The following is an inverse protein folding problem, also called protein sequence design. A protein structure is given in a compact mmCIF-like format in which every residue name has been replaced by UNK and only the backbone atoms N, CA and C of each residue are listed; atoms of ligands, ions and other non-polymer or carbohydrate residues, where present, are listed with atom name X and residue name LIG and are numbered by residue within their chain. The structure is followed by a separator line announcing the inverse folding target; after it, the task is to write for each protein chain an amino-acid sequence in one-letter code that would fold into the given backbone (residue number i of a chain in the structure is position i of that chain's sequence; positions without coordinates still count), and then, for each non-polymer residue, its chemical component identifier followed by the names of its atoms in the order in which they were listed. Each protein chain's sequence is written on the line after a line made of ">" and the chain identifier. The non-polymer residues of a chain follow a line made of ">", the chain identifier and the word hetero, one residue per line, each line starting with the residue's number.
data_IF_642948683756
#
_entry.id   IF_642948683756
#
_cell.length_a   1.000
_cell.length_b   1.000
_cell.length_c   1.000
_cell.angle_alpha   90.00
_cell.angle_beta   90.00
_cell.angle_gamma   90.00
#
_symmetry.space_group_name_H-M   'P 1'
#
loop_
_entity.id
_entity.type
_entity.pdbx_description
1 polymer ?
#
# COMPACT_ATOMS: atom_id res chain seq x y z
N UNK A 1 9.83 14.31 26.48
CA UNK A 1 9.80 16.05 26.38
C UNK A 1 7.71 15.72 25.90
N UNK A 2 7.08 16.64 26.20
CA UNK A 2 5.24 16.90 26.33
C UNK A 2 5.23 17.07 24.79
N UNK A 3 3.65 17.06 24.37
CA UNK A 3 3.26 17.72 23.01
C UNK A 3 3.25 19.58 23.45
N UNK A 4 3.02 19.59 24.47
CA UNK A 4 3.60 21.19 24.92
C UNK A 4 4.87 22.10 24.10
N UNK A 5 5.55 20.81 23.90
CA UNK A 5 7.27 21.74 23.94
C UNK A 5 7.31 21.53 21.94
N UNK A 6 6.20 20.87 21.43
CA UNK A 6 6.42 21.09 20.16
C UNK A 6 5.27 22.07 19.35
N UNK A 7 4.34 22.44 20.58
CA UNK A 7 3.36 23.07 19.84
C UNK A 7 3.35 24.44 20.34
N UNK A 8 4.59 24.93 21.04
CA UNK A 8 4.80 26.16 21.61
C UNK A 8 5.91 26.49 21.91
N UNK A 9 7.00 25.76 21.89
CA UNK A 9 8.36 25.96 21.64
C UNK A 9 8.85 25.84 20.45
N UNK A 10 8.31 25.90 19.76
CA UNK A 10 8.98 25.75 18.17
C UNK A 10 10.04 24.90 17.78
N UNK A 11 10.68 24.03 18.86
CA UNK A 11 11.90 23.12 18.42
C UNK A 11 11.07 22.21 18.04
N UNK A 12 12.04 21.55 16.73
CA UNK A 12 11.79 20.56 16.22
C UNK A 12 12.43 19.43 17.14
N UNK A 13 11.47 18.46 17.38
CA UNK A 13 11.98 17.21 17.83
C UNK A 13 13.44 16.50 17.56
N UNK A 14 14.26 16.63 17.69
CA UNK A 14 15.49 15.37 17.34
C UNK A 14 15.17 14.50 16.75
N UNK A 15 15.39 14.75 15.40
CA UNK A 15 15.14 13.22 14.38
C UNK A 15 14.86 11.52 15.32
N UNK A 16 16.25 11.71 16.28
CA UNK A 16 16.59 10.36 16.82
C UNK A 16 15.54 10.27 17.82
N UNK A 17 14.41 10.86 18.26
CA UNK A 17 13.59 10.45 19.44
C UNK A 17 12.07 10.23 18.20
N UNK A 18 12.21 9.91 17.26
CA UNK A 18 10.65 9.88 16.14
C UNK A 18 11.25 8.57 16.18
N UNK A 19 9.42 8.15 16.59
CA UNK A 19 9.05 6.65 16.33
C UNK A 19 9.48 5.87 14.52
N UNK A 20 8.89 7.02 14.01
CA UNK A 20 9.80 6.27 12.33
C UNK A 20 10.50 7.25 12.07
N UNK A 21 11.52 7.12 11.84
CA UNK A 21 12.68 8.00 11.47
C UNK A 21 13.08 8.36 10.07
N UNK A 22 12.56 9.26 9.39
CA UNK A 22 12.39 9.57 7.46
C UNK A 22 13.95 9.81 7.48
N UNK A 23 14.74 9.89 8.01
CA UNK A 23 16.20 10.03 7.59
C UNK A 23 17.00 8.81 7.22
N UNK A 24 15.85 7.47 7.18
CA UNK A 24 16.39 6.19 6.82
C UNK A 24 15.95 6.04 5.34
N UNK A 25 15.00 6.31 5.40
CA UNK A 25 14.17 6.53 3.81
C UNK A 25 15.72 6.43 3.25
N UNK A 26 15.46 5.68 1.77
CA UNK A 26 16.42 6.10 0.69
C UNK A 26 15.75 6.47 -0.73
N UNK A 27 16.09 7.93 -0.99
CA UNK A 27 15.12 8.56 -2.09
C UNK A 27 16.06 7.93 -3.22
N UNK A 28 14.41 7.74 -3.86
CA UNK A 28 14.67 7.79 -5.99
C UNK A 28 13.90 8.27 -6.53
N UNK A 29 14.40 8.07 -7.77
CA UNK A 29 14.05 9.23 -8.87
C UNK A 29 13.73 8.98 -10.40
N UNK A 30 13.16 6.92 -10.64
CA UNK A 30 13.16 6.05 -11.58
C UNK A 30 11.42 5.87 -11.65
N UNK A 31 11.08 6.00 -12.67
CA UNK A 31 9.56 5.44 -13.19
C UNK A 31 9.35 3.99 -13.43
N UNK A 32 8.85 3.22 -12.79
CA UNK A 32 8.65 2.00 -13.60
C UNK A 32 8.58 1.45 -14.98
N UNK A 33 9.25 0.69 -15.86
CA UNK A 33 9.32 0.32 -17.08
C UNK A 33 8.83 -1.31 -16.97
N UNK A 34 7.97 -1.17 -17.65
CA UNK A 34 6.53 -2.47 -17.86
C UNK A 34 7.18 -3.02 -19.23
N UNK A 35 7.59 -4.05 -19.49
CA UNK A 35 8.08 -4.67 -21.08
C UNK A 35 6.92 -6.18 -21.19
N UNK A 36 7.10 -6.34 -22.35
CA UNK A 36 5.96 -7.87 -22.64
C UNK A 36 7.09 -8.31 -23.34
N UNK A 37 7.61 -9.76 -23.08
CA UNK A 37 8.57 -10.24 -24.18
C UNK A 37 7.77 -11.71 -23.92
N UNK A 38 7.61 -12.91 -24.63
CA UNK A 38 7.46 -13.96 -24.55
C UNK A 38 6.72 -14.71 -23.17
N UNK A 39 5.48 -13.73 -23.64
CA UNK A 39 3.93 -14.29 -22.77
C UNK A 39 4.79 -13.74 -20.97
N UNK A 40 5.46 -13.14 -20.64
CA UNK A 40 5.79 -12.46 -19.65
C UNK A 40 6.02 -11.23 -19.33
N UNK A 41 5.58 -10.81 -18.26
CA UNK A 41 5.62 -9.29 -17.97
C UNK A 41 6.51 -9.38 -16.95
N UNK A 42 7.84 -7.96 -17.43
CA UNK A 42 8.51 -7.67 -16.67
C UNK A 42 8.44 -6.28 -16.45
N UNK A 43 8.20 -5.94 -14.99
CA UNK A 43 8.90 -4.45 -14.29
C UNK A 43 10.16 -4.24 -14.10
N UNK A 44 10.55 -3.27 -14.61
CA UNK A 44 11.89 -2.62 -13.93
C UNK A 44 11.75 -0.93 -13.43
N UNK A 45 12.65 -1.09 -12.61
CA UNK A 45 12.62 0.08 -11.83
C UNK A 45 14.29 0.80 -11.84
N UNK A 46 14.59 1.16 -13.03
CA UNK A 46 16.04 1.30 -13.17
C UNK A 46 16.72 -0.12 -14.03
N UNK A 47 18.18 -0.27 -12.84
CA UNK A 47 18.36 -2.26 -12.75
C UNK A 47 17.83 -2.50 -12.12
N UNK A 48 17.00 -2.36 -11.18
CA UNK A 48 15.96 -3.09 -10.38
C UNK A 48 14.64 -4.20 -10.56
N UNK A 49 15.19 -5.52 -10.52
CA UNK A 49 13.66 -5.92 -11.54
C UNK A 49 12.61 -5.96 -9.77
N UNK A 50 11.55 -5.76 -10.38
CA UNK A 50 10.37 -5.58 -9.65
C UNK A 50 9.50 -6.90 -9.66
N UNK A 51 9.04 -7.48 -8.55
CA UNK A 51 8.33 -9.25 -8.47
C UNK A 51 7.11 -8.74 -8.00
N UNK A 52 6.98 -7.45 -7.29
CA UNK A 52 5.59 -7.61 -6.62
C UNK A 52 5.34 -6.11 -6.60
N UNK A 53 3.90 -5.44 -6.61
CA UNK A 53 3.59 -4.84 -6.33
C UNK A 53 2.24 -5.07 -5.69
N UNK A 54 1.99 -3.65 -4.48
CA UNK A 54 0.44 -3.80 -3.94
C UNK A 54 0.20 -2.26 -3.40
N UNK A 55 -1.20 -2.25 -3.87
CA UNK A 55 -1.70 -0.43 -3.13
C UNK A 55 -2.61 -0.77 -2.82
N UNK A 56 -2.77 0.18 -1.84
CA UNK A 56 -3.76 0.47 -0.83
C UNK A 56 -4.65 1.94 -0.94
N UNK A 57 -5.89 1.67 -0.51
CA UNK A 57 -6.48 3.03 -0.75
C UNK A 57 -7.00 3.06 0.38
N UNK A 58 -6.86 4.06 1.42
CA UNK A 58 -7.72 3.98 2.75
C UNK A 58 -8.85 5.44 2.62
N UNK A 59 -10.21 5.06 2.25
CA UNK A 59 -10.95 5.35 1.57
C UNK A 59 -11.50 6.49 2.56
N UNK A 60 -11.45 7.93 2.51
CA UNK A 60 -12.41 8.79 3.76
C UNK A 60 -14.03 9.01 2.75
N UNK A 61 -14.60 8.75 3.14
CA UNK A 61 -15.98 9.16 3.04
C UNK A 61 -17.30 10.38 3.25
N UNK A 62 -16.29 11.72 2.60
CA UNK A 62 -17.40 12.50 2.74
C UNK A 62 -17.52 13.36 3.82
N UNK A 63 -16.35 13.03 5.02
CA UNK A 63 -16.33 14.64 6.00
C UNK A 63 -15.75 15.63 5.16
N UNK A 64 -16.33 16.89 4.75
CA UNK A 64 -15.71 18.04 4.59
C UNK A 64 -14.46 18.50 5.31
N UNK A 65 -14.70 17.80 6.29
CA UNK A 65 -13.40 18.16 7.65
C UNK A 65 -12.90 17.15 8.02
N UNK A 66 -12.87 15.62 7.23
CA UNK A 66 -12.71 14.78 7.70
C UNK A 66 -10.68 14.29 7.51
N UNK A 67 -10.43 12.91 7.35
CA UNK A 67 -9.18 12.41 6.88
C UNK A 67 -9.20 12.51 5.70
N UNK A 68 -7.97 12.57 4.53
CA UNK A 68 -8.01 12.42 3.42
C UNK A 68 -7.96 11.02 2.96
N UNK A 69 -8.91 11.10 1.78
CA UNK A 69 -9.14 9.47 1.17
C UNK A 69 -7.48 9.28 0.65
N UNK A 70 -6.54 8.67 0.84
CA UNK A 70 -4.96 8.79 0.67
C UNK A 70 -4.93 7.19 -0.05
N UNK A 71 -4.25 7.22 -0.89
CA UNK A 71 -3.37 6.12 -1.93
C UNK A 71 -2.00 5.97 -2.25
N UNK A 72 -1.53 4.49 -1.22
CA UNK A 72 -0.23 4.51 -1.53
C UNK A 72 -0.14 2.93 -2.69
N UNK A 73 1.00 3.17 -3.52
CA UNK A 73 1.95 2.00 -4.03
C UNK A 73 3.10 2.23 -3.85
N UNK A 74 2.96 0.57 -3.68
CA UNK A 74 4.31 0.04 -2.87
C UNK A 74 5.17 -1.19 -3.98
N UNK A 75 5.97 -1.03 -4.65
CA UNK A 75 7.08 -2.55 -5.48
C UNK A 75 8.05 -2.93 -4.39
N UNK A 76 7.47 -4.20 -4.30
CA UNK A 76 8.76 -5.02 -4.01
C UNK A 76 9.99 -5.51 -4.78
N UNK A 77 11.18 -5.93 -4.93
CA UNK A 77 12.27 -6.24 -5.49
C UNK A 77 12.31 -8.08 -4.65
N UNK A 78 13.28 -8.82 -5.31
CA UNK A 78 13.57 -10.47 -5.51
C UNK A 78 14.54 -10.38 -3.69
N UNK A 79 14.46 -9.23 -3.67
CA UNK A 79 15.83 -9.12 -1.90
C UNK A 79 15.12 -8.51 -1.20
N UNK A 80 13.68 -8.52 -1.08
CA UNK A 80 12.25 -7.79 -0.10
C UNK A 80 12.49 -6.75 0.09
N UNK A 81 13.28 -5.76 -0.65
CA UNK A 81 13.33 -4.30 -0.17
C UNK A 81 11.98 -3.46 -1.00
N UNK A 82 11.47 -2.14 -0.14
CA UNK A 82 10.28 -1.76 -0.75
C UNK A 82 10.53 -0.49 -1.40
N UNK A 83 9.55 -0.38 -2.54
CA UNK A 83 9.84 0.80 -3.29
C UNK A 83 8.43 1.53 -3.02
N UNK A 84 8.51 2.49 -1.78
CA UNK A 84 6.69 3.32 -1.88
C UNK A 84 6.71 4.88 -2.93
N UNK A 85 6.62 4.04 -4.22
CA UNK A 85 5.92 4.95 -5.77
C UNK A 85 5.24 6.02 -5.29
N UNK A 86 4.43 5.56 -4.72
CA UNK A 86 3.30 6.85 -4.61
C UNK A 86 2.82 6.78 -3.26
N UNK A 87 2.30 8.12 -2.53
CA UNK A 87 1.62 8.67 -1.71
C UNK A 87 0.65 10.01 -1.47
N UNK A 88 -0.02 9.49 -1.70
CA UNK A 88 -1.51 10.94 -2.39
C UNK A 88 -2.38 10.93 -2.18
N UNK A 89 -3.09 12.21 -1.67
CA UNK A 89 -4.52 12.31 -1.98
C UNK A 89 -5.11 12.16 -2.89
N UNK A 90 -6.36 11.42 -2.67
CA UNK A 90 -7.40 11.81 -3.61
C UNK A 90 -8.06 12.86 -4.09
N UNK A 91 -8.43 12.99 -5.43
CA UNK A 91 -9.09 14.69 -5.28
C UNK A 91 -10.79 13.89 -5.68
N UNK A 92 -11.46 14.58 -5.49
CA UNK A 92 -13.01 14.96 -5.46
C UNK A 92 -13.31 14.39 -3.94
N UNK A 93 -13.05 15.06 -3.14
CA UNK A 93 -13.89 14.84 -1.37
C UNK A 93 -15.07 14.64 -1.99
N UNK A 94 -15.80 13.25 -1.39
CA UNK A 94 -17.13 13.07 -1.56
C UNK A 94 -17.85 12.15 -2.84
N UNK A 95 -16.70 12.40 -3.61
CA UNK A 95 -16.94 11.79 -5.05
C UNK A 95 -16.48 10.33 -5.51
N UNK A 96 -16.95 9.37 -4.90
CA UNK A 96 -16.47 7.91 -4.86
C UNK A 96 -16.35 7.76 -6.00
N UNK A 97 -17.05 8.18 -7.12
CA UNK A 97 -17.13 7.72 -8.77
C UNK A 97 -15.67 8.48 -9.18
N UNK A 98 -15.33 9.75 -9.37
CA UNK A 98 -14.14 10.42 -9.34
C UNK A 98 -12.88 9.62 -8.42
N UNK A 99 -13.17 9.74 -7.98
CA UNK A 99 -11.88 8.47 -6.48
C UNK A 99 -11.46 7.32 -7.70
N UNK A 100 -12.46 6.69 -7.95
CA UNK A 100 -12.65 5.01 -8.21
C UNK A 100 -11.83 5.14 -9.31
N UNK A 101 -12.16 6.30 -10.49
CA UNK A 101 -11.19 6.70 -12.07
C UNK A 101 -9.82 6.74 -11.69
N UNK A 102 -9.30 7.76 -10.71
CA UNK A 102 -7.97 7.98 -10.50
C UNK A 102 -7.35 6.71 -9.85
N UNK A 103 -7.77 5.69 -9.04
CA UNK A 103 -7.51 4.48 -8.76
C UNK A 103 -7.10 3.45 -9.55
N UNK A 104 -8.71 3.56 -10.77
CA UNK A 104 -8.24 2.74 -12.34
C UNK A 104 -7.24 3.30 -13.20
N UNK A 105 -6.55 4.63 -13.02
CA UNK A 105 -5.88 4.95 -13.79
C UNK A 105 -4.36 4.38 -13.32
N UNK A 106 -4.34 4.60 -11.95
CA UNK A 106 -3.39 4.30 -11.41
C UNK A 106 -2.61 2.83 -12.02
N UNK A 107 -4.04 1.76 -11.51
CA UNK A 107 -3.75 0.46 -11.91
C UNK A 107 -3.64 0.13 -13.19
N UNK A 108 -4.16 0.76 -14.39
CA UNK A 108 -3.77 0.61 -15.39
C UNK A 108 -2.50 0.86 -16.10
N UNK A 109 -2.36 1.98 -15.59
CA UNK A 109 -0.52 2.58 -15.82
C UNK A 109 0.83 1.52 -15.10
N UNK A 110 0.52 1.13 -14.00
CA UNK A 110 1.33 -0.08 -13.04
C UNK A 110 0.63 -1.22 -13.47
N UNK A 111 -0.30 -1.91 -14.03
CA UNK A 111 -0.70 -3.16 -13.93
C UNK A 111 -1.17 -3.79 -13.06
N UNK A 112 -1.47 -3.16 -12.24
CA UNK A 112 -1.67 -3.62 -11.02
C UNK A 112 -2.76 -4.54 -10.40
N UNK A 113 -2.78 -4.93 -9.13
CA UNK A 113 -4.04 -5.96 -8.66
C UNK A 113 -4.32 -4.61 -7.48
N UNK A 114 -5.35 -4.24 -7.26
CA UNK A 114 -5.78 -2.88 -6.24
C UNK A 114 -6.43 -4.03 -5.03
N UNK A 115 -5.94 -3.38 -3.88
CA UNK A 115 -6.82 -3.53 -2.33
C UNK A 115 -7.55 -2.56 -2.06
N UNK A 116 -8.88 -2.57 -2.08
CA UNK A 116 -9.60 -1.36 -1.73
C UNK A 116 -10.28 -1.81 0.11
N UNK A 117 -11.21 -0.57 0.35
CA UNK A 117 -11.68 -0.50 1.62
C UNK A 117 -12.81 -1.29 1.65
N UNK A 118 -13.68 -1.69 2.78
CA UNK A 118 -14.83 -2.39 2.83
C UNK A 118 -16.10 -1.25 2.46
N UNK A 119 -17.22 -2.08 2.45
CA UNK A 119 -18.14 -1.33 2.41
C UNK A 119 -18.71 -1.64 0.84
N UNK A 120 -19.74 -0.38 0.57
CA UNK A 120 -20.13 0.11 -0.78
C UNK A 120 -19.20 0.37 -1.65
N UNK A 121 -18.30 0.93 -1.19
CA UNK A 121 -16.81 1.27 -2.53
C UNK A 121 -16.26 0.50 -2.91
N UNK A 122 -15.92 -0.72 -2.39
CA UNK A 122 -15.63 -1.91 -3.81
C UNK A 122 -16.43 -2.33 -4.82
N UNK A 123 -17.90 -2.01 -4.61
CA UNK A 123 -18.78 -2.72 -5.56
C UNK A 123 -18.44 -1.79 -6.67
N UNK A 124 -18.41 -0.46 -6.06
CA UNK A 124 -18.19 0.45 -7.05
C UNK A 124 -16.93 0.52 -8.30
N UNK A 125 -15.56 0.23 -7.52
CA UNK A 125 -13.95 0.25 -7.47
C UNK A 125 -14.52 -1.13 -8.67
N UNK A 126 -14.98 -2.11 -8.36
CA UNK A 126 -15.18 -3.09 -9.12
C UNK A 126 -15.19 -2.97 -10.55
N UNK A 127 -16.21 -2.06 -10.97
CA UNK A 127 -17.29 -1.71 -11.83
C UNK A 127 -15.95 -0.70 -12.92
N UNK A 128 -15.47 -0.13 -12.08
CA UNK A 128 -14.42 0.81 -12.70
C UNK A 128 -13.02 0.27 -13.39
N UNK A 129 -12.63 -1.40 -12.21
CA UNK A 129 -11.82 -2.17 -12.80
C UNK A 129 -11.87 -3.27 -13.77
N UNK A 130 -13.55 -3.24 -14.19
CA UNK A 130 -13.85 -4.06 -15.07
C UNK A 130 -12.54 -3.98 -16.36
N UNK A 131 -12.64 -5.05 -16.46
CA UNK A 131 -11.79 -5.61 -17.96
C UNK A 131 -10.14 -5.41 -17.51
N UNK A 132 -9.98 -5.02 -16.61
CA UNK A 132 -8.53 -5.05 -16.01
C UNK A 132 -8.33 -6.24 -15.43
N UNK A 133 -7.06 -6.72 -15.45
CA UNK A 133 -6.44 -7.96 -14.60
C UNK A 133 -6.10 -7.42 -12.71
N UNK A 134 -7.01 -6.64 -12.27
CA UNK A 134 -6.62 -5.84 -11.44
C UNK A 134 -8.23 -6.84 -10.20
N UNK A 135 -7.72 -7.18 -9.35
CA UNK A 135 -8.54 -7.56 -8.03
C UNK A 135 -9.05 -6.68 -6.47
N UNK A 136 -9.92 -6.86 -6.40
CA UNK A 136 -10.35 -5.38 -5.21
C UNK A 136 -10.53 -6.54 -4.16
N UNK A 137 -9.68 -6.66 -2.96
CA UNK A 137 -9.55 -7.03 -1.91
C UNK A 137 -10.09 -6.26 -1.00
N UNK A 138 -11.17 -6.65 -0.15
CA UNK A 138 -11.95 -5.82 0.86
C UNK A 138 -11.04 -6.28 2.28
N UNK A 139 -10.58 -5.31 2.98
CA UNK A 139 -9.91 -5.42 4.40
C UNK A 139 -10.97 -4.88 5.56
N UNK A 140 -11.49 -5.40 6.04
CA UNK A 140 -12.77 -5.35 7.42
C UNK A 140 -11.72 -4.76 8.07
N UNK A 141 -12.04 -3.06 8.80
CA UNK A 141 -11.26 -3.12 9.88
C UNK A 141 -12.46 -3.66 11.21
N UNK A 142 -11.91 -4.96 11.52
CA UNK A 142 -12.63 -5.38 12.68
C UNK A 142 -12.46 -4.49 14.38
N UNK A 143 -13.95 -3.52 14.12
CA UNK A 143 -14.29 -2.55 14.88
C UNK A 143 -14.50 -3.86 16.25
N UNK A 144 -13.87 -3.06 16.99
CA UNK A 144 -13.27 -3.36 18.74
C UNK A 144 -13.53 -4.55 18.96
N UNK A 145 -12.33 -5.42 18.65
CA UNK A 145 -12.24 -6.53 19.31
C UNK A 145 -10.69 -6.91 18.57
N UNK A 146 -10.22 -7.23 19.46
CA UNK A 146 -8.68 -7.87 19.09
C UNK A 146 -7.57 -6.99 17.61
N UNK A 147 -7.82 -6.81 17.17
CA UNK A 147 -7.26 -5.90 15.72
C UNK A 147 -6.10 -4.42 16.66
N UNK A 148 -4.71 -5.01 16.26
CA UNK A 148 -3.97 -4.00 16.28
C UNK A 148 -4.41 -2.30 16.21
N UNK A 149 -4.02 -1.40 17.08
CA UNK A 149 -4.54 -0.17 16.73
C UNK A 149 -3.97 -0.18 15.50
N UNK A 150 -4.72 1.14 14.96
CA UNK A 150 -3.91 2.30 13.98
C UNK A 150 -2.62 1.93 14.11
N UNK A 151 -1.93 2.61 15.16
CA UNK A 151 -0.58 2.99 15.29
C UNK A 151 0.11 1.78 15.40
N UNK A 152 -0.26 0.61 16.14
CA UNK A 152 0.46 -0.99 15.94
C UNK A 152 0.40 -1.11 14.43
N UNK A 153 -0.17 -1.05 13.44
CA UNK A 153 -0.25 -1.48 12.32
C UNK A 153 0.72 -0.77 11.15
N UNK A 154 0.91 0.81 11.54
CA UNK A 154 1.67 1.61 11.30
C UNK A 154 3.33 1.23 11.69
N UNK A 155 3.38 1.05 12.90
CA UNK A 155 4.71 0.33 13.58
C UNK A 155 4.86 -0.60 12.92
N UNK A 156 4.40 -1.74 13.01
CA UNK A 156 4.55 -3.11 12.31
C UNK A 156 5.29 -3.00 10.64
N UNK A 157 4.21 -2.31 10.24
CA UNK A 157 4.44 -2.41 8.62
C UNK A 157 5.66 -1.31 8.28
N UNK A 158 6.18 -0.18 9.25
CA UNK A 158 7.34 0.70 8.86
C UNK A 158 8.26 0.36 9.63
N UNK A 159 8.16 0.01 11.04
CA UNK A 159 9.78 0.08 11.42
C UNK A 159 10.96 -0.29 10.89
N UNK A 160 10.40 -1.57 10.90
CA UNK A 160 11.30 -2.83 10.64
C UNK A 160 11.94 -2.33 9.40
N UNK A 161 11.37 -2.74 8.01
CA UNK A 161 11.74 -1.45 6.64
C UNK A 161 12.71 -0.66 6.71
N UNK A 162 12.07 0.35 7.52
CA UNK A 162 13.24 1.50 8.52
C UNK A 162 14.43 1.48 9.05
N UNK A 163 14.35 0.22 10.01
CA UNK A 163 15.63 0.24 10.97
C UNK A 163 16.37 -0.60 9.62
N UNK A 164 16.09 -0.90 8.97
CA UNK A 164 17.05 -1.96 8.28
C UNK A 164 17.74 -1.58 6.40
N UNK A 165 16.78 -0.06 6.53
CA UNK A 165 17.24 0.54 5.38
C UNK A 165 16.52 -0.17 3.93
N UNK A 166 15.51 -0.88 3.99
CA UNK A 166 14.99 -1.59 2.95
C UNK A 166 14.26 -0.50 2.18
N UNK A 167 13.32 0.51 2.96
CA UNK A 167 12.76 1.42 2.40
C UNK A 167 12.85 2.48 1.63
N UNK A 168 12.40 2.25 0.41
CA UNK A 168 12.76 3.71 -0.81
C UNK A 168 11.32 4.48 -0.84
N UNK A 169 11.75 5.59 -1.29
CA UNK A 169 10.74 6.39 -1.43
C UNK A 169 10.85 6.99 -2.78
N UNK A 170 9.91 7.53 -4.02
CA UNK A 170 10.09 8.13 -5.07
C UNK A 170 10.24 9.30 -4.59
N UNK A 171 10.64 10.81 -5.06
CA UNK A 171 10.61 11.41 -4.97
C UNK A 171 9.41 12.34 -4.85
N UNK A 172 8.41 11.90 -5.82
CA UNK A 172 7.13 12.52 -5.23
C UNK A 172 6.18 12.37 -4.73
N UNK A 173 6.60 11.10 -4.29
CA UNK A 173 6.00 11.12 -2.64
C UNK A 173 6.97 11.02 -1.43
N UNK A 174 8.07 11.53 -1.24
CA UNK A 174 9.26 11.32 -0.30
C UNK A 174 8.64 12.42 0.53
N UNK A 175 8.52 13.54 0.06
CA UNK A 175 8.24 15.20 0.80
C UNK A 175 6.79 15.03 2.10
N UNK A 176 5.94 14.13 1.40
CA UNK A 176 4.34 13.72 1.62
C UNK A 176 4.72 12.89 3.11
N UNK A 177 5.53 11.36 2.86
CA UNK A 177 5.76 10.89 3.49
C UNK A 177 6.87 11.55 4.88
N UNK A 178 7.85 12.22 4.78
CA UNK A 178 8.26 12.91 5.65
C UNK A 178 7.89 13.45 6.12
N UNK A 179 6.85 14.26 5.73
CA UNK A 179 6.07 15.28 6.92
C UNK A 179 5.40 14.54 7.79
N UNK A 180 4.66 13.51 7.37
CA UNK A 180 3.56 13.10 8.22
C UNK A 180 4.62 12.22 9.37
N UNK A 181 5.35 11.41 9.06
CA UNK A 181 6.46 10.88 9.79
C UNK A 181 7.53 12.15 10.97
N UNK A 182 7.49 13.16 10.90
CA UNK A 182 8.08 14.13 11.46
C UNK A 182 6.92 14.60 12.54
N UNK A 183 5.59 14.54 12.23
CA UNK A 183 4.64 14.88 12.82
C UNK A 183 3.84 13.78 13.41
N UNK A 184 3.84 12.85 13.22
CA UNK A 184 3.10 11.95 13.87
C UNK A 184 3.81 11.32 15.08
N UNK A 185 3.06 10.31 15.94
CA UNK A 185 3.31 10.00 17.32
C UNK A 185 2.19 8.71 18.03
N UNK A 186 2.88 7.94 18.00
CA UNK A 186 1.75 6.87 18.56
C UNK A 186 1.00 7.26 19.75
N UNK A 187 -0.39 7.00 19.55
CA UNK A 187 -1.17 7.25 21.00
C UNK A 187 -1.81 8.41 20.88
N UNK A 188 -1.12 9.89 19.91
CA UNK A 188 -1.64 10.89 20.30
C UNK A 188 -3.06 10.97 19.04
N UNK A 189 -3.99 10.91 19.60
CA UNK A 189 -5.80 10.64 18.72
C UNK A 189 -5.68 12.39 17.82
N UNK A 190 -6.12 12.31 16.72
CA UNK A 190 -6.39 13.33 15.50
C UNK A 190 -5.32 14.03 15.34
N UNK A 191 -4.11 12.88 14.52
CA UNK A 191 -2.97 12.98 13.81
C UNK A 191 -3.49 13.31 12.38
N UNK A 192 -2.92 13.85 11.38
CA UNK A 192 -2.95 13.29 10.28
C UNK A 192 -2.47 12.51 9.88
N UNK A 193 -2.36 11.08 9.92
CA UNK A 193 -1.67 9.73 9.43
C UNK A 193 -2.01 8.66 8.05
N UNK A 194 -3.01 9.91 6.72
CA UNK A 194 -4.12 9.23 5.58
C UNK A 194 -2.16 8.54 4.88
N UNK A 195 -1.77 9.16 4.70
CA UNK A 195 -0.27 8.49 3.98
C UNK A 195 0.28 7.30 4.61
N UNK A 196 0.23 7.38 5.91
CA UNK A 196 1.30 6.33 6.88
C UNK A 196 0.33 5.24 7.02
N UNK A 197 -1.08 5.35 7.36
CA UNK A 197 -1.92 4.41 7.34
C UNK A 197 -2.19 3.41 5.37
N UNK A 198 -2.92 4.54 4.93
CA UNK A 198 -2.09 3.77 3.59
C UNK A 198 -1.04 2.88 3.30
N UNK A 199 0.13 3.59 3.40
CA UNK A 199 1.38 2.85 3.39
C UNK A 199 1.42 1.81 4.09
N UNK A 200 0.98 2.01 4.87
CA UNK A 200 1.21 0.51 5.90
C UNK A 200 0.31 -0.74 5.35
N UNK A 201 -0.89 -0.63 4.98
CA UNK A 201 -1.88 -0.87 4.23
C UNK A 201 -1.44 -1.80 3.30
N UNK A 202 0.11 -0.85 1.98
CA UNK A 202 0.60 -1.22 1.17
C UNK A 202 1.61 -2.39 1.46
N UNK A 203 2.35 -2.35 2.76
CA UNK A 203 3.57 -2.74 2.81
C UNK A 203 3.11 -4.03 3.69
N UNK A 204 1.53 -3.97 4.40
CA UNK A 204 1.34 -5.19 4.89
C UNK A 204 0.18 -6.85 4.04
N UNK A 205 0.28 -6.22 2.94
CA UNK A 205 -0.33 -6.98 1.88
C UNK A 205 0.66 -7.78 1.28
N UNK A 206 0.20 -8.98 0.83
CA UNK A 206 0.87 -10.09 0.18
C UNK A 206 1.27 -9.50 -1.54
N UNK A 207 2.10 -8.83 -1.92
CA UNK A 207 2.45 -8.37 -3.15
C UNK A 207 1.88 -8.99 -4.25
N UNK A 208 1.17 -8.60 -4.99
CA UNK A 208 0.60 -9.83 -6.24
C UNK A 208 2.12 -9.57 -6.85
N UNK A 209 2.35 -10.82 -7.48
CA UNK A 209 3.44 -11.40 -8.37
C UNK A 209 3.54 -10.66 -9.59
N UNK A 210 4.59 -10.28 -10.10
CA UNK A 210 4.24 -10.00 -11.25
C UNK A 210 5.72 -11.04 -12.19
N UNK A 211 4.54 -11.39 -13.21
CA UNK A 211 4.86 -12.40 -13.94
C UNK A 211 4.31 -12.98 -15.28
N UNK A 212 4.22 -13.76 -15.34
CA UNK A 212 3.68 -14.93 -16.90
C UNK A 212 2.02 -14.09 -16.49
N UNK A 213 1.77 -13.25 -17.60
CA UNK A 213 -0.30 -13.54 -18.34
C UNK A 213 -0.06 -15.27 -18.91
N UNK A 214 -0.59 -15.61 -18.03
CA UNK A 214 -1.80 -17.06 -18.58
C UNK A 214 -2.69 -16.38 -19.16
N UNK A 215 -2.41 -16.35 -20.69
CA UNK A 215 -3.98 -16.03 -21.71
C UNK A 215 -4.66 -16.87 -21.37
N UNK A 216 -6.35 -16.51 -21.50
CA UNK A 216 -7.58 -17.16 -21.45
C UNK A 216 -7.16 -18.39 -22.41
N UNK A 217 -6.42 -18.55 -23.30
CA UNK A 217 -6.07 -19.87 -23.99
C UNK A 217 -5.83 -21.00 -23.51
N UNK A 218 -4.83 -20.67 -22.32
CA UNK A 218 -4.21 -21.86 -21.42
C UNK A 218 -5.08 -22.52 -20.26
N UNK A 219 -6.61 -21.77 -20.57
CA UNK A 219 -7.63 -22.76 -19.54
C UNK A 219 -8.43 -23.87 -20.82
N UNK A 220 -7.40 -24.42 -21.19
CA UNK A 220 -7.69 -25.52 -22.15
C UNK A 220 -7.47 -26.81 -20.61
N UNK A 221 -8.56 -27.12 -20.51
CA UNK A 221 -8.60 -28.66 -19.40
C UNK A 221 -7.27 -29.27 -20.00
N UNK A 222 -6.07 -29.23 -18.99
CA UNK A 222 -5.44 -30.24 -18.52
C UNK A 222 -6.22 -31.10 -18.07
N UNK A 223 -6.52 -32.59 -18.24
CA UNK A 223 -6.83 -33.34 -17.38
C UNK A 223 -5.65 -33.79 -16.29
N UNK A 224 -6.04 -33.64 -15.10
CA UNK A 224 -5.03 -33.72 -13.90
C UNK A 224 -4.80 -32.54 -13.40
N UNK A 225 -5.15 -30.85 -13.48
CA UNK A 225 -4.74 -30.31 -12.83
C UNK A 225 -5.64 -29.74 -12.15
N UNK A 226 -6.02 -30.25 -11.01
CA UNK A 226 -6.81 -29.35 -10.12
C UNK A 226 -5.80 -28.54 -9.57
N UNK A 227 -6.12 -26.98 -8.89
CA UNK A 227 -5.33 -26.78 -7.77
C UNK A 227 -6.21 -27.56 -6.87
N UNK A 228 -4.56 -28.23 -5.72
CA UNK A 228 -5.14 -29.23 -4.35
C UNK A 228 -5.64 -27.45 -3.46
N UNK A 229 -7.03 -27.27 -3.35
CA UNK A 229 -7.35 -27.12 -2.32
C UNK A 229 -6.85 -27.88 -0.70
N UNK A 230 -5.85 -26.76 -0.59
CA UNK A 230 -5.22 -27.35 1.02
C UNK A 230 -5.84 -26.91 1.93
N UNK A 231 -6.78 -28.05 2.02
CA UNK A 231 -7.35 -28.45 3.53
C UNK A 231 -6.08 -29.10 4.10
N UNK A 232 -5.01 -28.99 4.55
CA UNK A 232 -4.06 -29.72 5.36
C UNK A 232 -5.26 -29.91 6.95
N UNK A 233 -5.51 -31.07 6.73
CA UNK A 233 -5.95 -31.90 7.95
C UNK A 233 -4.88 -32.27 8.91
N UNK A 234 -4.35 -31.17 9.81
CA UNK A 234 -3.51 -31.36 10.99
C UNK A 234 -4.42 -32.85 11.29
N UNK A 235 -3.78 -33.89 11.39
CA UNK A 235 -4.41 -34.75 12.77
C UNK A 235 -3.30 -34.76 13.64
N UNK A 236 -3.34 -34.04 14.59
CA UNK A 236 -2.68 -34.25 16.26
C UNK A 236 -3.20 -35.42 16.70
N UNK A 237 -2.26 -36.33 16.73
CA UNK A 237 -2.00 -37.69 17.48
C UNK A 237 -2.14 -37.31 18.65
N UNK A 238 -3.19 -38.33 19.67
CA UNK A 238 -3.14 -37.81 20.99
C UNK A 238 -2.01 -39.01 21.85
#
# INVERSE_FOLDING_TARGET
>A
LNAWDSQYGLEAKPVHQLRLDPDRIIPYNVEPVVTFANGEVRMMLGATRIVGASAYWDCALGKVRGDDSALSLVFTNDRGQLFWHIARAMTGAGDVDAQCRQVRAIVLQYQLLANGPGGFVPAILRKHLAGTHCAVLEQFQTGQGEGASKDARILDALEAPLSGRFLWAHIDALDTIEHQMKNWQPGIPGQRDDYLDSGAGAVRQTPVRIGKIVGKVDQVDRPGWRPISGEYDIQIGG
#
